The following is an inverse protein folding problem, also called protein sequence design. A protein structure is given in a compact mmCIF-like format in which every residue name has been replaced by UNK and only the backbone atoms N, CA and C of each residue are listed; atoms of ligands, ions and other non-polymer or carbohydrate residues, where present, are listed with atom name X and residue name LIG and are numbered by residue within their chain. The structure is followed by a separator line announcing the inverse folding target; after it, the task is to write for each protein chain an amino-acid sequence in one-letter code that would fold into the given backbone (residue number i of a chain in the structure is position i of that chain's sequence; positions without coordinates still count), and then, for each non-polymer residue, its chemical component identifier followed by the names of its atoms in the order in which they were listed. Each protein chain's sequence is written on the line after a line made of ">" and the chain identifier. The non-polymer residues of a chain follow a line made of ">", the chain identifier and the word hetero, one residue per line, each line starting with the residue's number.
data_IF_806642575270
#
_entry.id   IF_806642575270
#
_cell.length_a   1.000
_cell.length_b   1.000
_cell.length_c   1.000
_cell.angle_alpha   90.00
_cell.angle_beta   90.00
_cell.angle_gamma   90.00
#
_symmetry.space_group_name_H-M   'P 1'
#
loop_
_entity.id
_entity.type
_entity.pdbx_description
1 polymer ?
#
# COMPACT_ATOMS: atom_id res chain seq x y z
N UNK A 1 -1.36 14.28 17.43
CA UNK A 1 -1.37 13.25 18.32
C UNK A 1 -0.65 12.00 17.54
N UNK A 2 -0.54 10.66 18.73
CA UNK A 2 -0.47 9.19 18.43
C UNK A 2 -1.37 9.02 18.08
N UNK A 3 -1.40 8.39 17.10
CA UNK A 3 -2.85 8.22 16.14
C UNK A 3 -3.00 6.73 15.70
N UNK A 4 -1.61 5.87 15.87
CA UNK A 4 -1.68 4.85 15.75
C UNK A 4 -0.26 4.29 15.88
N UNK A 5 0.23 2.17 15.72
CA UNK A 5 0.98 1.83 15.20
C UNK A 5 1.78 2.21 13.83
N UNK A 6 2.88 3.09 14.08
CA UNK A 6 3.68 3.26 12.98
C UNK A 6 4.98 2.53 12.90
N UNK A 7 5.41 1.45 12.00
CA UNK A 7 6.51 0.71 11.73
C UNK A 7 7.03 -0.13 13.25
N UNK A 8 5.39 -0.58 13.74
CA UNK A 8 5.72 -1.18 15.13
C UNK A 8 5.62 -0.24 16.58
N UNK A 9 5.72 0.85 16.56
CA UNK A 9 5.89 1.65 17.42
C UNK A 9 4.70 2.63 17.27
N UNK A 10 4.38 3.10 18.72
CA UNK A 10 3.40 4.20 18.87
C UNK A 10 3.93 5.55 18.73
N UNK A 11 3.83 5.61 17.61
CA UNK A 11 4.23 7.42 17.32
C UNK A 11 3.20 8.77 16.03
N UNK A 12 3.46 9.72 16.37
CA UNK A 12 3.05 10.82 15.54
C UNK A 12 3.15 10.18 14.07
N UNK A 13 1.79 10.71 13.62
CA UNK A 13 2.02 10.65 11.91
C UNK A 13 3.35 11.20 11.31
N UNK A 14 4.30 12.32 11.92
CA UNK A 14 4.79 12.87 11.56
C UNK A 14 6.41 12.25 11.47
N UNK A 15 6.14 11.55 12.56
CA UNK A 15 7.61 10.64 13.12
C UNK A 15 7.24 9.34 12.01
N UNK A 16 6.40 8.57 11.59
CA UNK A 16 5.82 7.92 10.34
C UNK A 16 6.71 8.43 8.77
N UNK A 17 6.17 9.51 8.65
CA UNK A 17 6.57 10.03 7.73
C UNK A 17 8.11 10.24 7.65
N UNK A 18 8.17 10.84 8.13
CA UNK A 18 9.83 10.92 8.53
C UNK A 18 10.81 10.24 8.72
N UNK A 19 10.28 8.73 9.18
CA UNK A 19 10.74 7.14 9.27
C UNK A 19 11.15 6.98 7.93
N UNK A 20 9.84 6.55 7.27
CA UNK A 20 9.79 6.25 5.43
C UNK A 20 10.63 6.87 4.66
N UNK A 21 10.97 8.22 5.01
CA UNK A 21 11.95 8.77 3.97
C UNK A 21 13.48 8.72 4.54
N UNK A 22 13.62 8.28 5.81
CA UNK A 22 15.04 8.41 6.25
C UNK A 22 15.50 6.77 6.75
N UNK A 23 14.87 6.22 6.92
CA UNK A 23 15.55 5.10 7.73
C UNK A 23 16.28 4.01 6.89
N UNK A 24 15.86 4.11 5.57
CA UNK A 24 16.69 3.40 4.41
C UNK A 24 18.72 3.94 4.78
N UNK A 25 18.30 5.61 4.48
CA UNK A 25 19.67 6.35 4.40
C UNK A 25 20.75 5.84 5.44
N UNK A 26 22.12 5.84 4.84
CA UNK A 26 23.03 5.86 5.50
C UNK A 26 22.84 6.86 6.76
N UNK A 27 23.47 6.28 8.09
CA UNK A 27 23.77 6.89 9.10
C UNK A 27 24.72 8.34 9.15
N UNK A 28 25.73 7.69 8.47
CA UNK A 28 26.74 8.71 8.13
C UNK A 28 26.64 9.76 7.33
N UNK A 29 25.69 9.92 6.58
CA UNK A 29 25.16 10.69 5.82
C UNK A 29 24.55 11.77 6.28
N UNK A 30 24.19 11.39 7.90
CA UNK A 30 23.03 12.35 8.70
C UNK A 30 23.88 12.83 9.86
N UNK A 31 24.68 14.53 9.28
CA UNK A 31 25.68 14.91 10.45
C UNK A 31 24.45 15.90 11.31
N UNK A 32 25.35 15.40 12.58
CA UNK A 32 24.43 15.94 13.90
C UNK A 32 25.37 17.62 13.89
N UNK A 33 24.26 18.72 13.90
CA UNK A 33 25.20 19.97 14.26
C UNK A 33 25.67 20.45 15.72
N UNK A 34 25.05 19.71 16.64
CA UNK A 34 25.42 19.73 17.74
C UNK A 34 26.02 18.52 18.67
N UNK A 35 26.27 18.23 19.73
CA UNK A 35 26.64 16.91 20.06
C UNK A 35 25.80 15.55 19.98
N UNK A 36 25.05 15.31 19.26
CA UNK A 36 24.25 14.23 18.71
C UNK A 36 23.50 13.54 19.87
N UNK A 37 23.05 14.58 20.79
CA UNK A 37 22.19 14.17 21.97
C UNK A 37 20.54 15.38 21.72
N UNK A 38 20.60 16.04 20.58
CA UNK A 38 19.31 16.63 20.57
C UNK A 38 18.14 16.56 20.89
N UNK A 39 17.68 17.33 21.71
CA UNK A 39 16.51 17.29 22.56
C UNK A 39 14.82 17.26 21.19
N UNK A 40 14.58 16.13 21.33
CA UNK A 40 13.17 15.98 20.12
C UNK A 40 11.62 16.10 20.67
N UNK A 41 11.14 17.40 20.41
CA UNK A 41 9.94 17.42 20.32
C UNK A 41 9.18 17.84 19.55
N UNK A 42 7.79 18.51 19.31
CA UNK A 42 7.01 19.24 18.45
C UNK A 42 7.92 20.51 17.62
N UNK A 43 8.47 21.00 18.61
CA UNK A 43 8.85 22.03 18.23
C UNK A 43 10.68 21.88 17.37
N UNK A 44 11.38 20.86 18.07
CA UNK A 44 13.01 21.04 17.75
C UNK A 44 12.90 19.64 16.87
N UNK A 45 11.57 19.04 16.86
CA UNK A 45 12.09 17.77 15.59
C UNK A 45 12.40 18.33 14.18
N UNK A 46 12.69 19.75 13.84
CA UNK A 46 12.93 19.43 12.65
C UNK A 46 14.04 20.47 12.29
N UNK A 47 15.28 20.46 13.61
CA UNK A 47 16.46 20.83 13.90
C UNK A 47 16.95 20.21 13.70
N UNK A 48 17.24 18.61 13.85
CA UNK A 48 18.26 17.93 13.69
C UNK A 48 17.45 16.87 13.00
N UNK A 49 17.92 16.26 11.70
CA UNK A 49 17.57 14.76 11.18
C UNK A 49 18.72 13.80 11.75
N UNK A 50 19.65 13.73 12.24
CA UNK A 50 20.63 12.55 12.51
C UNK A 50 20.07 12.44 13.91
N UNK A 51 19.59 13.03 14.98
CA UNK A 51 19.25 12.54 16.18
C UNK A 51 17.75 12.39 16.15
N UNK A 52 17.13 13.05 15.20
CA UNK A 52 15.48 12.38 14.77
C UNK A 52 15.08 10.53 14.70
N UNK A 53 16.15 11.01 13.28
CA UNK A 53 16.10 9.57 12.82
C UNK A 53 16.84 8.28 14.13
N UNK A 54 18.20 8.74 15.18
CA UNK A 54 18.43 7.96 15.84
C UNK A 54 17.34 7.53 17.05
N UNK A 55 16.47 8.39 17.32
CA UNK A 55 15.66 8.58 18.58
C UNK A 55 14.62 7.35 17.90
N UNK A 56 14.27 7.39 16.77
CA UNK A 56 13.54 6.52 16.11
C UNK A 56 13.76 4.74 15.91
N UNK A 57 14.73 4.94 15.63
CA UNK A 57 15.40 3.71 16.21
C UNK A 57 15.72 3.28 17.95
N UNK A 58 15.85 4.10 18.21
CA UNK A 58 15.88 3.79 19.76
C UNK A 58 14.50 3.54 20.55
N UNK A 59 13.84 4.25 20.12
CA UNK A 59 12.48 3.14 20.34
C UNK A 59 11.69 2.04 19.41
N UNK A 60 13.19 2.03 18.82
CA UNK A 60 12.74 -0.02 17.83
C UNK A 60 11.57 0.55 16.58
N UNK A 61 11.28 1.47 15.98
CA UNK A 61 10.52 1.66 14.54
C UNK A 61 11.39 1.03 14.01
N UNK A 62 10.88 -0.18 13.23
CA UNK A 62 11.02 -1.22 12.39
C UNK A 62 11.58 -0.31 10.85
N UNK A 63 12.53 -0.53 10.65
CA UNK A 63 12.73 -0.45 9.08
C UNK A 63 12.51 -1.41 7.46
N UNK A 64 12.61 -2.37 8.24
CA UNK A 64 11.97 -3.37 7.62
C UNK A 64 10.39 -3.55 7.33
N UNK A 65 9.46 -2.87 7.66
CA UNK A 65 8.34 -2.43 7.14
C UNK A 65 7.99 -1.76 6.16
N UNK A 66 9.38 -1.04 6.22
CA UNK A 66 9.88 0.07 5.35
C UNK A 66 9.00 -0.63 3.67
N UNK A 67 7.80 -0.31 2.83
CA UNK A 67 8.22 -1.72 1.52
C UNK A 67 9.50 -1.26 0.59
N UNK A 68 9.56 -1.78 -0.17
CA UNK A 68 10.42 -2.00 -1.10
C UNK A 68 10.16 -1.17 -2.54
N UNK A 69 11.07 -0.99 -3.35
CA UNK A 69 10.81 -0.43 -4.33
C UNK A 69 9.85 -1.42 -5.40
N UNK A 70 10.55 -2.84 -5.63
CA UNK A 70 10.39 -3.76 -5.53
C UNK A 70 8.64 -4.47 -5.11
N UNK A 71 8.36 -4.58 -4.01
CA UNK A 71 7.04 -4.86 -3.52
C UNK A 71 5.65 -3.41 -3.92
N UNK A 72 6.43 -2.34 -3.76
CA UNK A 72 6.24 -1.32 -4.01
C UNK A 72 5.50 -1.59 -5.77
N UNK A 73 6.11 -1.86 -6.85
CA UNK A 73 6.15 -2.43 -8.38
C UNK A 73 5.52 -3.26 -8.04
N UNK A 74 5.64 -4.75 -7.29
CA UNK A 74 4.62 -5.70 -7.54
C UNK A 74 3.12 -5.34 -7.31
N UNK A 75 3.16 -4.18 -6.02
CA UNK A 75 1.36 -4.16 -5.98
C UNK A 75 0.91 -3.56 -6.63
N UNK A 76 1.44 -2.23 -7.64
CA UNK A 76 0.76 -1.56 -8.59
C UNK A 76 0.83 -2.80 -9.81
N UNK A 77 1.82 -3.73 -10.38
CA UNK A 77 0.86 -4.41 -11.55
C UNK A 77 0.08 -5.57 -10.92
N UNK A 78 0.20 -6.04 -10.02
CA UNK A 78 -1.40 -6.32 -9.10
C UNK A 78 -2.40 -5.51 -9.21
N UNK A 79 -2.47 -4.32 -8.82
CA UNK A 79 -3.28 -3.57 -9.19
C UNK A 79 -4.29 -3.82 -11.01
N UNK A 80 -3.07 -3.47 -12.30
CA UNK A 80 -3.40 -3.66 -13.37
C UNK A 80 -3.96 -4.52 -13.81
N UNK A 81 -3.35 -6.03 -13.01
CA UNK A 81 -3.93 -6.91 -13.80
C UNK A 81 -5.20 -7.01 -13.05
N UNK A 82 -5.24 -6.57 -11.97
CA UNK A 82 -7.22 -6.74 -11.50
C UNK A 82 -7.90 -6.06 -12.33
N UNK A 83 -7.73 -4.49 -12.87
CA UNK A 83 -8.66 -4.18 -13.29
C UNK A 83 -8.08 -5.05 -14.85
N UNK A 84 -7.14 -5.08 -15.67
CA UNK A 84 -7.56 -5.64 -16.58
C UNK A 84 -8.23 -7.48 -16.73
N UNK A 85 -8.01 -7.70 -15.42
CA UNK A 85 -9.32 -8.94 -15.45
C UNK A 85 -10.34 -8.84 -15.03
N UNK A 86 -10.90 -7.58 -14.49
CA UNK A 86 -12.38 -7.11 -14.34
C UNK A 86 -12.73 -6.55 -15.89
N UNK A 87 -11.99 -6.18 -16.65
CA UNK A 87 -12.29 -5.82 -18.28
C UNK A 87 -12.25 -6.48 -18.75
N UNK A 88 -11.60 -7.57 -18.91
CA UNK A 88 -12.04 -8.97 -19.82
C UNK A 88 -13.39 -10.34 -19.18
N UNK A 89 -13.68 -9.70 -18.07
CA UNK A 89 -14.63 -10.20 -17.63
C UNK A 89 -16.13 -9.57 -17.74
N UNK A 90 -16.09 -8.31 -17.93
CA UNK A 90 -16.97 -7.56 -18.94
C UNK A 90 -16.95 -7.78 -20.91
N UNK A 91 -16.24 -7.93 -21.20
CA UNK A 91 -16.09 -7.85 -22.24
C UNK A 91 -16.59 -10.07 -22.61
N UNK A 92 -16.35 -10.64 -21.67
CA UNK A 92 -16.98 -11.84 -22.20
C UNK A 92 -18.65 -12.13 -21.86
N UNK A 93 -18.82 -11.22 -20.39
CA UNK A 93 -20.19 -10.85 -20.53
C UNK A 93 -20.98 -10.33 -21.80
N UNK A 94 -20.39 -9.19 -22.53
CA UNK A 94 -21.48 -8.80 -23.19
C UNK A 94 -20.96 -9.58 -24.72
N UNK A 95 -20.07 -10.41 -24.83
CA UNK A 95 -19.76 -11.39 -26.52
C UNK A 95 -21.36 -11.80 -26.70
N UNK A 96 -21.18 -12.28 -27.80
CA UNK A 96 -22.60 -12.92 -28.25
C UNK A 96 -22.45 -13.80 -27.93
N UNK A 97 -23.50 -14.73 -27.79
CA UNK A 97 -24.10 -16.57 -27.40
C UNK A 97 -22.90 -17.26 -28.52
N UNK A 98 -23.18 -16.55 -29.52
CA UNK A 98 -22.55 -17.35 -30.44
C UNK A 98 -21.28 -17.19 -31.07
N UNK A 99 -19.92 -16.36 -29.96
CA UNK A 99 -18.94 -16.56 -29.72
C UNK A 99 -18.23 -17.01 -28.14
N UNK A 100 -19.34 -18.06 -27.79
CA UNK A 100 -18.70 -18.81 -26.31
C UNK A 100 -18.40 -19.82 -26.72
N UNK A 101 -17.69 -20.45 -25.78
CA UNK A 101 -17.98 -22.13 -25.39
C UNK A 101 -19.04 -22.62 -25.51
N UNK A 102 -19.12 -23.75 -26.00
CA UNK A 102 -20.63 -24.62 -26.16
C UNK A 102 -20.98 -25.07 -24.80
N UNK A 103 -19.92 -25.11 -23.85
CA UNK A 103 -20.34 -25.68 -22.49
C UNK A 103 -20.96 -24.36 -21.79
N UNK A 104 -20.76 -22.94 -22.37
CA UNK A 104 -21.09 -21.86 -21.46
C UNK A 104 -22.51 -21.59 -22.22
N UNK A 105 -22.31 -21.66 -23.28
CA UNK A 105 -23.83 -21.48 -24.07
C UNK A 105 -25.02 -22.50 -23.75
N UNK A 106 -24.55 -23.74 -23.29
CA UNK A 106 -25.68 -24.63 -22.90
C UNK A 106 -26.23 -23.76 -21.22
N UNK A 107 -25.05 -23.29 -20.39
CA UNK A 107 -25.56 -22.94 -19.09
C UNK A 107 -26.23 -21.71 -19.15
N UNK A 108 -25.85 -20.83 -19.92
CA UNK A 108 -26.65 -19.23 -20.32
C UNK A 108 -27.91 -20.05 -20.38
N UNK A 109 -28.19 -20.30 -21.89
CA UNK A 109 -29.69 -20.79 -21.87
C UNK A 109 -30.50 -21.92 -21.04
N UNK A 110 -29.69 -22.65 -20.21
CA UNK A 110 -30.28 -23.13 -19.13
C UNK A 110 -30.97 -21.70 -17.65
N UNK A 111 -30.42 -21.01 -17.35
CA UNK A 111 -30.58 -20.22 -16.41
C UNK A 111 -31.51 -19.35 -17.40
N UNK A 112 -31.70 -18.58 -18.48
CA UNK A 112 -32.54 -17.99 -19.22
C UNK A 112 -33.71 -19.21 -19.29
N UNK A 113 -34.11 -20.10 -19.42
CA UNK A 113 -35.37 -21.03 -19.27
C UNK A 113 -35.56 -20.92 -17.81
N UNK A 114 -34.49 -20.99 -16.68
CA UNK A 114 -35.02 -20.85 -15.28
C UNK A 114 -35.40 -19.06 -15.07
N UNK A 115 -35.56 -18.54 -15.79
CA UNK A 115 -35.30 -16.64 -14.96
C UNK A 115 -36.83 -16.63 -14.86
N UNK A 116 -37.56 -16.22 -14.16
CA UNK A 116 -38.64 -15.95 -13.12
C UNK A 116 -39.51 -15.06 -14.53
N UNK A 117 -40.47 -15.13 -15.11
CA UNK A 117 -41.01 -14.32 -15.94
C UNK A 117 -41.81 -13.02 -15.13
N UNK A 118 -40.72 -11.97 -15.25
CA UNK A 118 -41.47 -10.85 -14.91
C UNK A 118 -41.87 -10.70 -16.08
N UNK A 119 -43.49 -10.45 -15.48
CA UNK A 119 -44.29 -9.47 -16.21
C UNK A 119 -44.12 -8.21 -16.19
N UNK A 120 -44.82 -7.53 -17.25
CA UNK A 120 -44.29 -6.28 -16.71
C UNK A 120 -45.39 -5.94 -15.98
#
# INVERSE_FOLDING_TARGET
>A
PANGYNFDQITWESCKAFFRRNALRDMTDLKCRYSGTCVINVKTRRQCTYCRLKKCFDIKMRKEWIRTEEETKIRQLQKLIKEEMKLNKVKYDLQPLANLPLVVRKKKRLMWKQAPLVNP
#
